data_IF_892937620084
#
_entry.id   IF_892937620084
#
_cell.length_a   1.000
_cell.length_b   1.000
_cell.length_c   1.000
_cell.angle_alpha   90.00
_cell.angle_beta   90.00
_cell.angle_gamma   90.00
#
_symmetry.space_group_name_H-M   'P 1'
#
loop_
_entity.id
_entity.type
_entity.pdbx_description
1 polymer ?
#
# COMPACT_ATOMS: atom_id res chain seq x y z
N UNK A 1 3.90 10.49 -2.13
CA UNK A 1 2.79 9.98 -2.60
C UNK A 1 2.57 8.46 -1.80
N UNK A 2 2.59 7.53 -2.52
CA UNK A 2 2.89 6.21 -1.95
C UNK A 2 3.50 6.05 -0.70
N UNK A 3 4.26 6.46 -0.64
CA UNK A 3 5.21 6.26 0.91
C UNK A 3 4.09 6.85 2.03
N UNK A 4 3.14 7.70 1.49
CA UNK A 4 2.46 8.46 2.43
C UNK A 4 1.19 7.01 2.50
N UNK A 5 0.54 7.06 1.70
CA UNK A 5 -0.33 5.64 1.61
C UNK A 5 0.43 4.40 2.83
N UNK A 6 1.53 3.85 2.28
CA UNK A 6 2.17 2.83 2.57
C UNK A 6 2.16 3.35 4.40
N UNK A 7 2.65 4.48 4.86
CA UNK A 7 2.53 5.20 6.35
C UNK A 7 1.23 4.79 7.26
N UNK A 8 0.60 5.45 6.19
CA UNK A 8 -0.93 5.07 7.00
C UNK A 8 -1.65 3.76 7.20
N UNK A 9 -0.90 2.80 6.35
CA UNK A 9 -1.26 1.47 6.15
C UNK A 9 -1.14 0.57 6.83
N UNK A 10 0.47 0.86 7.08
CA UNK A 10 1.47 0.47 8.35
C UNK A 10 0.86 0.80 10.07
N UNK A 11 0.45 2.59 9.86
CA UNK A 11 -0.03 2.20 11.06
C UNK A 11 -1.69 2.38 11.43
N UNK A 12 -2.03 1.33 10.92
CA UNK A 12 -3.50 0.86 11.01
C UNK A 12 -4.42 1.79 10.43
N UNK A 13 -4.50 1.93 9.39
CA UNK A 13 -5.68 2.84 8.83
C UNK A 13 -6.13 1.99 7.58
N UNK A 14 -7.32 2.19 7.17
CA UNK A 14 -8.08 1.35 6.00
C UNK A 14 -8.10 2.84 4.32
N UNK A 15 -8.04 2.26 3.98
CA UNK A 15 -8.33 3.03 2.72
C UNK A 15 -10.08 2.62 2.65
N UNK A 16 -10.51 3.55 3.03
CA UNK A 16 -12.37 3.63 2.61
C UNK A 16 -12.71 3.48 1.14
N UNK A 17 -11.75 4.41 0.27
CA UNK A 17 -12.10 4.47 -0.91
C UNK A 17 -11.21 5.25 -2.04
N UNK A 18 -10.80 5.68 -2.95
CA UNK A 18 -10.05 6.32 -3.58
C UNK A 18 -10.58 6.89 -4.90
N UNK A 19 -10.68 7.53 -5.87
CA UNK A 19 -10.96 8.36 -7.05
C UNK A 19 -9.15 9.35 -7.76
N UNK A 20 -9.47 8.36 -9.15
CA UNK A 20 -8.35 9.60 -9.82
C UNK A 20 -9.11 9.98 -10.92
N UNK A 21 -8.50 11.54 -11.31
CA UNK A 21 -8.92 12.01 -12.62
C UNK A 21 -8.28 13.08 -13.05
N UNK A 22 -8.25 13.22 -14.53
CA UNK A 22 -7.29 14.18 -15.49
C UNK A 22 -8.20 15.77 -15.30
N UNK A 23 -8.01 17.38 -14.37
CA UNK A 23 -8.26 18.31 -14.75
C UNK A 23 -6.96 18.96 -14.98
N UNK A 24 -7.51 20.47 -15.15
CA UNK A 24 -6.88 21.67 -14.93
C UNK A 24 -6.45 21.85 -13.87
N UNK A 25 -5.45 22.86 -13.09
CA UNK A 25 -5.05 23.50 -11.96
C UNK A 25 -6.46 23.81 -10.64
N UNK A 26 -6.78 23.08 -10.01
CA UNK A 26 -7.74 22.65 -8.97
C UNK A 26 -7.52 23.35 -7.52
N UNK A 27 -7.27 24.92 -7.74
CA UNK A 27 -7.02 25.60 -6.37
C UNK A 27 -8.03 24.86 -5.05
N UNK A 28 -9.25 24.80 -5.16
CA UNK A 28 -9.99 24.08 -4.61
C UNK A 28 -10.17 22.46 -4.34
N UNK A 29 -9.25 22.01 -4.66
CA UNK A 29 -8.98 20.52 -4.90
C UNK A 29 -8.95 20.37 -2.87
N UNK A 30 -8.38 20.93 -1.91
CA UNK A 30 -8.35 20.83 -0.83
C UNK A 30 -9.69 21.07 0.09
N UNK A 31 -10.30 21.72 -0.40
CA UNK A 31 -12.04 21.85 -0.25
C UNK A 31 -13.04 20.86 -0.53
N UNK A 32 -12.62 20.50 -1.30
CA UNK A 32 -13.55 19.28 -1.45
C UNK A 32 -12.52 18.24 -1.10
N UNK A 33 -11.72 17.91 -0.93
CA UNK A 33 -11.38 16.70 -0.13
C UNK A 33 -11.52 16.76 1.34
N UNK A 34 -11.79 17.44 2.01
CA UNK A 34 -12.11 17.87 3.47
C UNK A 34 -13.53 17.82 3.32
N UNK A 35 -14.67 18.38 2.59
CA UNK A 35 -16.44 17.91 2.43
C UNK A 35 -16.10 16.86 2.27
N UNK A 36 -15.99 15.63 1.14
CA UNK A 36 -15.67 14.93 0.78
C UNK A 36 -15.19 13.43 2.13
N UNK A 37 -14.16 13.98 3.17
CA UNK A 37 -14.16 13.52 3.84
C UNK A 37 -14.94 13.21 5.03
N UNK A 38 -15.85 14.41 5.62
CA UNK A 38 -17.07 14.46 6.07
C UNK A 38 -17.80 13.95 5.76
N UNK A 39 -18.17 14.23 4.54
CA UNK A 39 -19.23 13.04 3.58
C UNK A 39 -19.51 11.67 3.95
N UNK A 40 -18.16 10.79 3.69
CA UNK A 40 -17.86 9.63 3.91
C UNK A 40 -17.48 9.37 5.26
N UNK A 41 -17.49 10.56 6.36
CA UNK A 41 -16.44 9.68 7.21
C UNK A 41 -15.45 8.96 7.53
N UNK A 42 -14.75 9.78 6.95
CA UNK A 42 -13.02 9.83 6.86
C UNK A 42 -12.33 10.64 7.50
N UNK A 43 -11.54 10.24 8.22
CA UNK A 43 -10.73 10.80 9.17
C UNK A 43 -9.62 11.40 8.11
N UNK A 44 -8.73 10.78 7.62
CA UNK A 44 -7.84 11.45 6.69
C UNK A 44 -8.09 11.29 5.40
N UNK A 45 -7.55 12.46 4.65
CA UNK A 45 -7.86 12.72 2.95
C UNK A 45 -6.78 12.78 2.44
N UNK A 46 -5.35 12.35 1.75
CA UNK A 46 -4.37 12.23 1.19
C UNK A 46 -4.71 12.45 -0.86
N UNK A 47 -4.61 13.64 -1.29
CA UNK A 47 -4.05 13.42 -2.19
C UNK A 47 -3.24 14.09 -2.70
N UNK A 48 -2.86 13.43 -3.81
CA UNK A 48 -1.29 14.14 -4.73
C UNK A 48 -1.73 14.30 -6.43
N UNK A 49 -0.94 14.95 -6.97
CA UNK A 49 -1.53 15.89 -8.36
C UNK A 49 -0.10 15.65 -9.50
N UNK A 50 -0.14 15.35 -10.42
CA UNK A 50 1.05 15.01 -11.34
C UNK A 50 0.77 15.90 -12.74
N UNK A 51 1.48 16.64 -13.23
CA UNK A 51 1.36 17.50 -14.54
C UNK A 51 1.71 16.20 -15.76
N UNK A 52 0.69 16.53 -16.37
CA UNK A 52 0.85 15.51 -17.84
C UNK A 52 0.55 16.39 -19.08
N UNK A 53 0.60 17.24 -19.02
CA UNK A 53 0.44 17.89 -20.17
C UNK A 53 -0.20 19.34 -20.16
N UNK A 54 -0.65 19.96 -21.91
CA UNK A 54 -0.92 21.13 -21.42
C UNK A 54 -2.05 20.48 -22.96
N UNK A 55 -3.50 21.19 -22.65
CA UNK A 55 -4.69 21.16 -23.64
C UNK A 55 -5.01 22.46 -24.23
N UNK A 56 -4.25 22.41 -25.41
CA UNK A 56 -4.56 23.76 -26.26
C UNK A 56 -6.19 23.83 -27.18
N UNK A 57 -6.52 24.92 -26.56
CA UNK A 57 -8.29 26.00 -27.21
C UNK A 57 -8.03 26.61 -28.01
N UNK A 58 -8.60 26.90 -29.16
CA UNK A 58 -8.93 28.03 -29.62
C UNK A 58 -10.60 28.89 -29.90
N UNK A 59 -10.52 30.08 -29.61
CA UNK A 59 -12.23 30.49 -29.77
C UNK A 59 -12.31 31.47 -30.29
N UNK A 60 -13.26 31.89 -31.42
CA UNK A 60 -13.25 32.99 -32.37
C UNK A 60 -13.74 34.05 -31.19
N UNK A 61 -13.30 35.51 -31.69
CA UNK A 61 -13.75 36.77 -30.86
C UNK A 61 -13.76 37.70 -32.03
N UNK A 62 -15.10 38.05 -32.88
CA UNK A 62 -15.06 38.70 -34.32
C UNK A 62 -14.25 38.19 -35.13
N UNK A 63 -13.15 38.55 -35.85
CA UNK A 63 -12.48 38.00 -37.40
C UNK A 63 -11.20 37.76 -36.25
N UNK A 64 -11.17 37.74 -35.32
CA UNK A 64 -9.87 37.04 -34.52
C UNK A 64 -9.83 35.98 -34.13
N UNK A 65 -9.32 34.64 -34.20
CA UNK A 65 -8.93 33.62 -33.68
C UNK A 65 -7.91 33.82 -31.85
N UNK A 66 -7.85 33.67 -31.32
CA UNK A 66 -7.32 33.43 -29.73
C UNK A 66 -7.14 31.90 -29.72
N UNK A 67 -6.08 31.82 -29.58
CA UNK A 67 -5.29 30.25 -28.59
C UNK A 67 -5.61 30.53 -27.12
N UNK A 68 -5.59 29.77 -26.17
CA UNK A 68 -5.12 29.66 -24.74
C UNK A 68 -4.50 27.84 -24.66
N UNK A 69 -3.64 28.19 -23.96
CA UNK A 69 -3.50 27.11 -23.36
C UNK A 69 -3.35 26.61 -21.93
N UNK A 70 -4.11 25.19 -21.20
CA UNK A 70 -4.42 24.98 -20.06
C UNK A 70 -3.93 23.70 -19.67
N UNK A 71 -2.38 24.25 -18.56
CA UNK A 71 -2.40 23.06 -18.24
C UNK A 71 -2.91 21.92 -17.37
N UNK A 72 -2.57 20.50 -17.29
CA UNK A 72 -3.37 19.20 -17.27
C UNK A 72 -2.63 18.48 -15.87
N UNK A 73 -3.57 18.10 -15.10
CA UNK A 73 -3.17 17.48 -13.86
C UNK A 73 -3.64 15.74 -13.86
N UNK A 74 -2.79 14.52 -13.34
CA UNK A 74 -3.72 13.95 -13.36
C UNK A 74 -3.67 13.54 -11.47
N UNK A 75 -5.12 13.66 -11.22
CA UNK A 75 -5.08 13.38 -9.61
C UNK A 75 -5.52 12.36 -8.82
N UNK A 76 -4.54 12.23 -7.86
CA UNK A 76 -5.48 10.94 -6.96
C UNK A 76 -5.92 11.17 -5.76
N UNK A 77 -6.58 10.72 -5.64
CA UNK A 77 -7.04 11.34 -3.58
C UNK A 77 -7.68 9.35 -3.05
N UNK A 78 -7.53 9.20 -1.97
CA UNK A 78 -7.58 8.43 -0.85
C UNK A 78 -8.16 9.03 0.54
N UNK A 79 -9.39 8.39 0.78
CA UNK A 79 -9.99 8.21 2.37
C UNK A 79 -9.41 6.87 2.45
N UNK A 80 -9.26 7.94 4.21
CA UNK A 80 -8.83 6.74 4.92
C UNK A 80 -9.03 6.75 6.47
N UNK A 81 -9.77 5.97 7.06
CA UNK A 81 -10.04 5.49 8.25
C UNK A 81 -9.38 4.39 9.10
N UNK A 82 -9.50 4.53 10.38
CA UNK A 82 -8.69 3.83 11.34
C UNK A 82 -9.66 2.59 11.23
N UNK A 83 -8.53 1.66 11.92
CA UNK A 83 -8.52 0.19 11.54
C UNK A 83 -9.66 -0.14 12.79
N UNK A 84 -10.48 -0.89 12.73
CA UNK A 84 -11.05 -1.20 14.78
C UNK A 84 -10.69 -2.15 15.04
N UNK A 85 -10.30 -1.97 16.29
CA UNK A 85 -9.67 -2.54 17.43
C UNK A 85 -10.06 -3.87 16.84
N UNK A 86 -10.74 -4.87 16.79
CA UNK A 86 -10.75 -6.25 16.73
C UNK A 86 -9.72 -6.75 15.31
N UNK A 87 -9.98 -5.73 14.04
CA UNK A 87 -9.18 -6.35 13.21
C UNK A 87 -7.70 -5.89 13.60
N UNK A 88 -7.49 -4.80 13.83
CA UNK A 88 -6.06 -4.18 14.51
C UNK A 88 -5.80 -5.17 15.12
N UNK A 89 -5.69 -6.27 16.63
CA UNK A 89 -5.30 -7.37 17.08
C UNK A 89 -5.08 -8.40 15.79
N UNK A 90 -6.06 -8.67 15.10
CA UNK A 90 -5.96 -10.18 14.00
C UNK A 90 -4.44 -9.63 13.62
N UNK A 91 -4.90 -8.11 12.90
CA UNK A 91 -3.48 -8.02 11.93
C UNK A 91 -2.27 -7.96 12.23
N UNK A 92 -2.11 -7.13 13.86
CA UNK A 92 -1.24 -7.27 14.80
C UNK A 92 -0.32 -8.53 15.13
N UNK A 93 -1.10 -9.58 15.04
CA UNK A 93 -0.73 -10.87 15.57
C UNK A 93 0.81 -11.22 14.92
N UNK A 94 1.00 -11.58 13.86
CA UNK A 94 2.63 -11.43 12.95
C UNK A 94 2.30 -10.27 12.45
N UNK A 95 1.77 -9.22 11.81
CA UNK A 95 2.35 -7.81 11.52
C UNK A 95 2.73 -7.49 10.28
N UNK A 96 2.15 -8.64 9.70
CA UNK A 96 2.69 -8.39 8.16
C UNK A 96 1.54 -8.84 6.84
N UNK A 97 1.56 -8.23 5.91
CA UNK A 97 0.71 -8.40 5.15
C UNK A 97 1.90 -9.17 3.80
N UNK A 98 0.96 -10.24 2.84
CA UNK A 98 1.95 -10.57 1.66
C UNK A 98 0.95 -10.66 0.60
N UNK A 99 1.38 -10.70 -0.30
CA UNK A 99 0.75 -11.34 -1.92
C UNK A 99 1.67 -12.20 -2.88
N UNK A 100 1.31 -12.61 -3.74
CA UNK A 100 1.83 -13.64 -5.00
C UNK A 100 2.83 -12.79 -5.63
N UNK A 101 3.85 -13.23 -5.92
CA UNK A 101 4.94 -12.52 -6.93
C UNK A 101 4.40 -11.96 -8.30
N UNK A 102 4.38 -11.05 -8.34
CA UNK A 102 4.01 -10.27 -9.87
C UNK A 102 5.00 -10.57 -10.97
N UNK A 103 5.18 -10.38 -12.43
CA UNK A 103 6.13 -10.84 -13.22
C UNK A 103 6.97 -9.60 -13.06
N UNK A 104 6.91 -8.29 -12.12
CA UNK A 104 8.10 -7.31 -12.09
C UNK A 104 9.11 -7.61 -10.79
N UNK A 105 8.53 -8.72 -9.82
CA UNK A 105 9.08 -9.28 -8.77
C UNK A 105 9.84 -10.26 -9.18
N UNK A 106 9.19 -11.17 -9.65
CA UNK A 106 10.12 -12.10 -10.03
C UNK A 106 11.67 -11.87 -10.95
N UNK A 107 11.22 -10.92 -12.06
CA UNK A 107 12.05 -10.45 -12.75
C UNK A 107 12.96 -9.61 -11.36
N UNK A 108 13.07 -9.28 -11.29
CA UNK A 108 13.92 -8.04 -10.08
C UNK A 108 14.73 -9.16 -9.17
N UNK A 109 14.05 -10.27 -8.84
CA UNK A 109 14.85 -11.15 -7.34
C UNK A 109 15.13 -12.40 -8.28
N UNK A 110 14.83 -12.49 -9.16
CA UNK A 110 15.40 -13.83 -9.62
C UNK A 110 14.11 -14.91 -9.42
N UNK A 111 13.30 -14.86 -8.68
CA UNK A 111 12.52 -15.78 -8.01
C UNK A 111 11.41 -16.23 -8.62
N UNK A 112 10.64 -17.28 -8.98
CA UNK A 112 9.48 -17.65 -9.43
C UNK A 112 8.53 -17.93 -8.53
N UNK A 113 8.66 -18.42 -7.08
CA UNK A 113 8.16 -18.91 -6.03
C UNK A 113 8.50 -17.85 -4.88
N UNK A 114 7.73 -17.75 -3.79
CA UNK A 114 7.52 -17.36 -2.40
C UNK A 114 6.14 -16.19 -2.84
N UNK A 115 6.20 -15.11 -1.58
CA UNK A 115 5.52 -14.72 -1.37
C UNK A 115 5.60 -13.05 -0.46
N UNK A 116 5.51 -11.95 -1.51
CA UNK A 116 5.76 -11.01 -1.11
C UNK A 116 5.49 -10.19 -0.28
N UNK A 117 6.26 -9.50 0.66
CA UNK A 117 5.72 -8.64 1.82
C UNK A 117 5.42 -7.43 1.40
N UNK A 118 4.14 -7.17 1.17
CA UNK A 118 3.40 -5.77 1.01
C UNK A 118 3.15 -4.94 1.73
N UNK A 119 3.04 -5.18 2.94
CA UNK A 119 3.08 -4.46 4.01
C UNK A 119 3.62 -5.03 5.60
N UNK A 120 4.19 -4.31 6.35
CA UNK A 120 4.19 -4.78 7.66
C UNK A 120 3.50 -3.36 8.74
N UNK A 121 3.42 -3.81 9.77
CA UNK A 121 2.38 -2.91 10.58
C UNK A 121 3.51 -2.45 11.67
N UNK A 122 3.82 -0.92 11.84
CA UNK A 122 4.23 -0.19 12.57
C UNK A 122 3.75 -1.24 14.07
N UNK A 123 4.61 -1.57 15.10
CA UNK A 123 4.93 -1.74 16.57
C UNK A 123 4.75 -3.79 16.54
N UNK A 124 4.56 -4.20 15.02
CA UNK A 124 4.16 -6.01 15.12
C UNK A 124 5.55 -6.74 15.61
N UNK A 125 5.62 -7.65 15.70
CA UNK A 125 6.47 -9.00 16.13
C UNK A 125 6.91 -8.89 14.69
N UNK A 126 6.40 -8.54 13.43
CA UNK A 126 7.57 -8.72 11.66
C UNK A 126 8.23 -6.72 12.00
N UNK A 127 8.00 -6.29 12.59
CA UNK A 127 8.21 -5.00 12.78
C UNK A 127 9.52 -4.95 13.91
N UNK A 128 9.20 -5.52 14.94
CA UNK A 128 10.87 -5.94 15.12
C UNK A 128 11.92 -7.24 15.49
N UNK A 129 11.07 -8.00 14.45
CA UNK A 129 12.12 -8.76 13.40
C UNK A 129 12.84 -8.25 12.34
N UNK A 130 12.97 -7.48 12.13
CA UNK A 130 13.13 -6.90 10.78
C UNK A 130 12.78 -6.96 9.80
N UNK A 131 11.55 -7.15 9.51
CA UNK A 131 11.06 -8.01 7.99
C UNK A 131 10.51 -6.58 7.63
N UNK A 132 10.50 -6.08 6.37
CA UNK A 132 10.46 -5.01 5.52
C UNK A 132 9.57 -5.09 4.23
N UNK A 133 8.74 -4.00 3.87
CA UNK A 133 8.26 -4.23 2.58
C UNK A 133 9.25 -4.74 1.48
N UNK A 134 9.09 -5.60 0.61
CA UNK A 134 9.74 -5.85 -0.63
C UNK A 134 10.50 -7.15 -0.45
N UNK A 135 10.45 -7.62 0.81
CA UNK A 135 11.29 -9.06 1.37
C UNK A 135 10.40 -9.79 0.67
N UNK A 136 10.96 -11.59 0.44
CA UNK A 136 10.57 -11.97 0.04
C UNK A 136 10.05 -13.61 0.66
N UNK A 137 8.84 -14.05 1.13
CA UNK A 137 9.29 -15.10 2.01
C UNK A 137 9.29 -16.18 1.33
N UNK A 138 10.33 -17.61 1.36
CA UNK A 138 10.24 -18.43 0.47
C UNK A 138 10.29 -19.38 1.65
N UNK A 139 10.24 -19.48 2.79
CA UNK A 139 10.10 -21.03 3.60
C UNK A 139 9.62 -20.38 5.34
N UNK A 140 9.10 -21.27 5.84
CA UNK A 140 8.38 -20.81 7.12
C UNK A 140 8.22 -22.10 7.91
N UNK A 141 9.23 -22.56 9.02
CA UNK A 141 9.32 -23.72 9.60
C UNK A 141 9.64 -24.93 8.92
N UNK A 142 10.54 -24.86 8.02
CA UNK A 142 11.16 -25.78 7.07
C UNK A 142 10.10 -26.27 5.49
N UNK A 143 8.74 -25.40 5.65
CA UNK A 143 7.88 -25.45 4.71
C UNK A 143 8.16 -24.73 3.63
N UNK A 144 8.47 -24.66 2.19
CA UNK A 144 9.11 -24.01 1.28
C UNK A 144 7.46 -23.26 0.95
N UNK A 145 7.71 -22.48 0.92
CA UNK A 145 6.02 -20.74 0.39
C UNK A 145 6.61 -20.55 -1.34
N UNK A 146 5.19 -20.96 -1.52
CA UNK A 146 4.72 -20.72 -3.31
C UNK A 146 4.03 -19.61 -3.32
N UNK A 147 2.76 -19.24 -2.44
CA UNK A 147 1.88 -18.55 -2.34
C UNK A 147 1.80 -18.00 -1.37
N UNK A 148 1.17 -16.51 -1.73
CA UNK A 148 0.31 -15.62 -0.25
C UNK A 148 -0.37 -16.41 0.54
N UNK A 149 -1.37 -17.74 0.20
CA UNK A 149 -2.61 -18.33 0.56
C UNK A 149 -2.11 -18.95 1.46
N UNK A 150 -0.62 -19.76 1.48
CA UNK A 150 0.18 -20.89 2.04
C UNK A 150 0.50 -20.10 3.33
N UNK A 151 1.35 -19.03 3.12
CA UNK A 151 1.77 -17.68 4.37
C UNK A 151 0.56 -17.69 5.27
N UNK A 152 -0.16 -16.86 4.48
CA UNK A 152 -1.45 -16.82 5.61
C UNK A 152 -2.40 -17.78 6.36
N UNK A 153 -2.36 -19.28 5.76
CA UNK A 153 -2.98 -19.88 6.31
C UNK A 153 -2.11 -21.03 7.37
N UNK A 154 -0.32 -20.78 7.46
CA UNK A 154 0.00 -20.79 8.45
C UNK A 154 -0.09 -19.56 9.52
N UNK A 155 -0.12 -18.53 9.26
CA UNK A 155 -0.45 -17.93 10.40
C UNK A 155 -1.21 -18.03 10.95
N UNK A 156 -2.64 -18.12 10.03
CA UNK A 156 -4.14 -18.47 10.66
C UNK A 156 -4.13 -19.37 12.05
N UNK A 157 -3.01 -20.08 11.57
CA UNK A 157 -3.57 -21.78 12.55
C UNK A 157 -2.30 -21.18 13.80
N UNK A 158 -1.16 -20.26 13.60
CA UNK A 158 -0.16 -19.89 14.89
C UNK A 158 -0.53 -19.67 16.14
N UNK A 159 -0.26 -19.81 17.52
CA UNK A 159 -1.12 -19.62 18.45
C UNK A 159 -0.01 -18.90 19.52
N UNK A 160 0.18 -18.48 20.16
CA UNK A 160 0.95 -17.41 21.11
C UNK A 160 1.96 -18.25 21.65
N UNK A 161 2.34 -19.16 21.71
CA UNK A 161 3.60 -20.43 22.31
C UNK A 161 4.30 -20.91 21.15
N UNK A 162 3.81 -20.35 19.93
CA UNK A 162 4.98 -21.11 18.53
C UNK A 162 5.60 -19.72 18.47
N UNK A 163 7.07 -20.71 17.57
CA UNK A 163 7.81 -19.81 17.31
C UNK A 163 7.99 -19.77 15.72
N UNK A 164 7.62 -19.16 14.64
CA UNK A 164 7.47 -18.95 13.57
C UNK A 164 9.06 -18.55 12.58
N UNK A 165 10.13 -19.43 12.48
CA UNK A 165 11.27 -19.66 11.71
C UNK A 165 11.16 -19.23 9.97
N UNK A 166 11.10 -17.81 10.01
CA UNK A 166 10.86 -17.85 8.27
C UNK A 166 11.91 -16.87 7.81
N UNK A 167 12.41 -17.68 6.83
CA UNK A 167 13.60 -17.51 6.02
C UNK A 167 12.59 -16.58 4.78
N UNK A 168 13.64 -15.71 4.74
CA UNK A 168 13.23 -14.51 3.67
C UNK A 168 14.39 -14.25 2.84
N UNK A 169 14.22 -13.36 1.85
CA UNK A 169 15.49 -12.91 0.58
C UNK A 169 14.81 -11.36 0.51
N UNK A 170 16.16 -10.63 0.77
CA UNK A 170 16.10 -9.14 0.62
C UNK A 170 17.13 -8.58 0.17
N UNK A 171 17.17 -8.27 -1.49
CA UNK A 171 18.43 -7.54 -2.57
C UNK A 171 18.74 -9.51 -2.65
N UNK A 172 18.03 -10.33 -2.96
CA UNK A 172 18.65 -11.85 -3.30
C UNK A 172 19.61 -12.47 -2.54
N UNK A 173 19.79 -12.09 -1.04
CA UNK A 173 20.79 -12.75 -0.01
C UNK A 173 19.30 -13.17 0.69
N UNK A 174 19.74 -14.22 1.51
CA UNK A 174 18.63 -15.07 2.14
C UNK A 174 19.13 -14.38 3.83
N UNK A 175 17.91 -14.63 4.52
CA UNK A 175 18.43 -14.37 5.41
C UNK A 175 17.05 -15.07 6.59
N UNK A 176 16.97 -15.26 7.71
CA UNK A 176 16.30 -15.74 8.72
C UNK A 176 16.14 -15.54 10.10
N UNK A 177 14.43 -14.99 10.10
CA UNK A 177 14.28 -14.80 11.27
C UNK A 177 13.40 -15.15 12.43
N UNK A 178 13.05 -15.35 13.33
CA UNK A 178 12.10 -15.87 14.43
C UNK A 178 10.84 -14.98 14.78
N UNK A 179 9.72 -15.17 15.21
CA UNK A 179 8.36 -14.45 15.49
C UNK A 179 8.00 -14.73 15.78
N UNK A 180 7.72 -14.60 17.53
CA UNK A 180 6.43 -15.06 18.01
C UNK A 180 5.07 -14.53 18.13
N UNK A 181 4.01 -15.06 17.55
CA UNK A 181 3.05 -14.36 17.15
C UNK A 181 2.38 -13.56 18.64
N UNK A 182 1.74 -12.21 18.79
CA UNK A 182 1.05 -11.86 19.45
C UNK A 182 -0.43 -12.42 19.50
N UNK A 183 -1.11 -12.60 20.91
CA UNK A 183 -2.53 -12.95 20.98
C UNK A 183 -2.98 -11.83 22.24
#
# INVERSE_FOLDING_TARGET
FDSDIYYLQSNYYLILGNSSYNGPADSSLKKAVASLCKEKRAEIGLYGYQYTGTKTGAYSSGSYINTYSVPRYDYDIYLFVPMPEYLMLDRARVGLRVRDLDSSDRLSTKRNVGAYVSLVYDSSPAFYSNISRGDIISEINGITITSADQVEAIFDKAISTDTLRITLYRGGLPFTVEISPLF
#
